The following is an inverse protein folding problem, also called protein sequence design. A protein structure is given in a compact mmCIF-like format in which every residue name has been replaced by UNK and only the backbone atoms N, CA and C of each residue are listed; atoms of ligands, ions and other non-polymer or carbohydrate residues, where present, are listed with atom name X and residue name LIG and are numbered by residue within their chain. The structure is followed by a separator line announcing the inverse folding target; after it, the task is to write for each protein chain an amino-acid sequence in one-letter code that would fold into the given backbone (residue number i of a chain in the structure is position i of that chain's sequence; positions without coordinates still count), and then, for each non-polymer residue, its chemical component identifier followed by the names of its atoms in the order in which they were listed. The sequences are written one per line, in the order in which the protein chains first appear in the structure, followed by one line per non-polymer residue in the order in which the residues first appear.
data_IF_277175073846
#
_entry.id   IF_277175073846
#
_cell.length_a   1.000
_cell.length_b   1.000
_cell.length_c   1.000
_cell.angle_alpha   90.00
_cell.angle_beta   90.00
_cell.angle_gamma   90.00
#
_symmetry.space_group_name_H-M   'P 1'
#
loop_
_entity.id
_entity.type
_entity.pdbx_description
1 polymer ?
#
# COMPACT_ATOMS: atom_id res chain seq x y z
N UNK A 1 -49.25 79.47 -56.44
CA UNK A 1 -49.36 78.32 -56.41
C UNK A 1 -47.92 77.32 -56.70
N UNK A 2 -47.20 77.17 -55.23
CA UNK A 2 -45.78 77.19 -55.39
C UNK A 2 -45.82 75.82 -55.72
N UNK A 3 -44.66 75.43 -56.75
CA UNK A 3 -44.90 74.28 -57.82
C UNK A 3 -43.74 73.32 -56.83
N UNK A 4 -44.40 71.71 -57.17
CA UNK A 4 -44.03 70.47 -56.08
C UNK A 4 -42.65 70.83 -55.75
N UNK A 5 -42.31 71.00 -57.19
CA UNK A 5 -40.64 71.30 -57.33
C UNK A 5 -39.66 72.52 -56.37
N UNK A 6 -40.51 73.59 -55.99
CA UNK A 6 -40.19 74.46 -54.85
C UNK A 6 -40.13 73.68 -53.58
N UNK A 7 -41.05 73.39 -53.22
CA UNK A 7 -40.83 72.57 -51.83
C UNK A 7 -39.74 71.73 -51.43
N UNK A 8 -40.09 70.80 -52.72
CA UNK A 8 -38.47 69.78 -52.75
C UNK A 8 -37.71 70.62 -52.38
N UNK A 9 -37.13 71.35 -53.34
CA UNK A 9 -36.05 72.01 -52.93
C UNK A 9 -35.59 72.99 -51.67
N UNK A 10 -36.48 73.80 -51.28
CA UNK A 10 -36.68 74.37 -49.62
C UNK A 10 -36.40 73.21 -48.89
N UNK A 11 -36.87 72.29 -48.89
CA UNK A 11 -36.97 71.16 -47.35
C UNK A 11 -35.10 70.17 -47.62
N UNK A 12 -35.17 70.12 -49.06
CA UNK A 12 -33.76 69.51 -49.53
C UNK A 12 -32.77 70.71 -48.83
N UNK A 13 -32.78 71.27 -49.49
CA UNK A 13 -31.95 72.90 -48.85
C UNK A 13 -31.82 72.80 -47.06
N UNK A 14 -32.88 73.12 -46.54
CA UNK A 14 -32.90 72.89 -45.30
C UNK A 14 -32.27 72.12 -44.67
N UNK A 15 -32.12 70.46 -44.91
CA UNK A 15 -31.34 69.46 -44.49
C UNK A 15 -30.01 69.55 -44.54
N UNK A 16 -29.75 70.12 -45.91
CA UNK A 16 -28.43 70.07 -46.61
C UNK A 16 -27.64 71.35 -45.90
N UNK A 17 -27.98 72.41 -44.82
CA UNK A 17 -28.11 73.20 -44.47
C UNK A 17 -27.90 73.06 -42.95
N UNK A 18 -28.68 72.26 -42.19
CA UNK A 18 -28.43 71.50 -41.23
C UNK A 18 -26.91 70.94 -41.13
N UNK A 19 -26.83 70.23 -41.98
CA UNK A 19 -26.07 69.45 -42.21
C UNK A 19 -24.38 70.71 -42.67
N UNK A 20 -24.40 71.76 -42.88
CA UNK A 20 -23.40 72.41 -43.12
C UNK A 20 -23.27 72.94 -44.56
N UNK A 21 -23.70 72.30 -45.63
CA UNK A 21 -23.18 71.89 -47.07
C UNK A 21 -24.09 73.30 -47.28
N UNK A 22 -23.78 74.75 -47.14
CA UNK A 22 -24.06 75.99 -47.68
C UNK A 22 -23.89 76.52 -48.94
N UNK A 23 -23.03 75.50 -50.00
CA UNK A 23 -23.04 75.44 -51.58
C UNK A 23 -24.33 76.19 -51.87
N UNK A 24 -23.75 76.62 -53.35
CA UNK A 24 -25.16 77.27 -54.53
C UNK A 24 -26.35 75.89 -54.67
N UNK A 25 -27.35 75.71 -54.81
CA UNK A 25 -27.54 74.58 -55.59
C UNK A 25 -28.51 74.80 -57.00
N UNK A 26 -28.24 74.51 -57.75
CA UNK A 26 -29.26 74.78 -58.85
C UNK A 26 -30.56 73.77 -58.69
N UNK A 27 -31.78 74.00 -59.44
CA UNK A 27 -32.51 73.80 -59.91
C UNK A 27 -32.83 72.10 -60.48
N UNK A 28 -32.09 72.21 -61.31
CA UNK A 28 -31.36 70.87 -62.52
C UNK A 28 -30.73 70.19 -61.83
N UNK A 29 -30.19 69.93 -60.74
CA UNK A 29 -29.27 69.15 -60.06
C UNK A 29 -29.96 68.41 -58.57
N UNK A 30 -31.49 69.04 -58.49
CA UNK A 30 -32.24 68.78 -57.25
C UNK A 30 -32.29 67.38 -57.44
N UNK A 31 -33.17 66.37 -58.44
CA UNK A 31 -33.33 65.23 -58.22
C UNK A 31 -31.81 63.96 -58.08
N UNK A 32 -31.08 64.71 -58.26
CA UNK A 32 -29.61 63.55 -58.34
C UNK A 32 -29.28 63.87 -56.47
N UNK A 33 -29.16 65.04 -56.24
CA UNK A 33 -28.72 65.66 -54.85
C UNK A 33 -29.98 64.87 -53.80
N UNK A 34 -31.35 64.87 -54.59
CA UNK A 34 -31.80 64.56 -53.28
C UNK A 34 -31.79 62.19 -53.26
N UNK A 35 -31.61 61.52 -54.10
CA UNK A 35 -31.40 60.61 -54.42
C UNK A 35 -30.07 60.51 -53.70
N UNK A 36 -28.82 60.70 -53.99
CA UNK A 36 -27.68 60.67 -53.41
C UNK A 36 -27.73 61.29 -51.85
N UNK A 37 -28.06 62.03 -51.29
CA UNK A 37 -28.84 62.11 -49.92
C UNK A 37 -29.45 61.21 -49.19
N UNK A 38 -30.26 60.67 -49.93
CA UNK A 38 -31.15 59.61 -49.05
C UNK A 38 -30.47 58.45 -49.05
N UNK A 39 -29.22 58.04 -50.04
CA UNK A 39 -28.49 56.76 -50.26
C UNK A 39 -26.99 57.08 -49.46
N UNK A 40 -27.26 58.29 -49.01
CA UNK A 40 -25.75 58.45 -48.16
C UNK A 40 -26.66 58.56 -46.39
N UNK A 41 -27.87 58.57 -46.42
CA UNK A 41 -28.21 58.96 -44.95
C UNK A 41 -28.87 57.11 -45.13
N UNK A 42 -29.17 56.37 -45.58
CA UNK A 42 -29.05 54.85 -45.91
C UNK A 42 -28.52 54.36 -45.14
N UNK A 43 -27.27 53.96 -46.27
CA UNK A 43 -26.29 53.37 -46.24
C UNK A 43 -25.32 54.04 -44.19
N UNK A 44 -25.67 55.07 -43.90
CA UNK A 44 -25.03 55.62 -42.47
C UNK A 44 -25.86 54.99 -41.57
N UNK A 45 -26.94 54.91 -41.53
CA UNK A 45 -28.28 54.37 -40.85
C UNK A 45 -28.31 52.28 -40.53
N UNK A 46 -28.06 51.84 -41.73
CA UNK A 46 -27.85 51.15 -41.86
C UNK A 46 -26.15 50.24 -41.35
N UNK A 47 -25.47 51.16 -41.56
CA UNK A 47 -24.30 50.92 -40.59
C UNK A 47 -24.09 51.07 -39.23
N UNK A 48 -24.41 52.07 -38.85
CA UNK A 48 -24.84 52.58 -37.55
C UNK A 48 -25.97 51.42 -37.00
N UNK A 49 -26.86 50.84 -37.59
CA UNK A 49 -27.45 49.35 -36.97
C UNK A 49 -26.47 48.43 -36.93
N UNK A 50 -25.79 48.00 -38.00
CA UNK A 50 -25.00 46.60 -38.33
C UNK A 50 -23.85 46.48 -36.87
N UNK A 51 -23.29 48.49 -37.36
CA UNK A 51 -22.52 48.24 -35.68
C UNK A 51 -22.97 47.84 -34.63
N UNK A 52 -23.95 48.81 -34.46
CA UNK A 52 -25.46 48.59 -32.67
C UNK A 52 -25.22 46.67 -32.92
N UNK A 53 -25.67 46.24 -33.83
CA UNK A 53 -26.13 45.11 -33.93
C UNK A 53 -24.96 43.70 -33.83
N UNK A 54 -23.54 43.97 -33.97
CA UNK A 54 -22.37 43.22 -33.58
C UNK A 54 -21.79 43.62 -32.12
N UNK A 55 -22.15 44.73 -32.06
CA UNK A 55 -21.38 45.07 -30.65
C UNK A 55 -22.64 44.05 -29.39
N UNK A 56 -23.49 44.00 -29.81
CA UNK A 56 -24.78 43.73 -29.30
C UNK A 56 -24.91 42.00 -28.93
N UNK A 57 -24.56 41.52 -30.31
CA UNK A 57 -24.14 40.23 -30.62
C UNK A 57 -22.54 39.67 -30.05
N UNK A 58 -21.45 40.46 -30.13
CA UNK A 58 -20.39 40.45 -29.24
C UNK A 58 -20.66 39.94 -27.46
N UNK A 59 -21.90 41.35 -26.88
CA UNK A 59 -21.78 41.59 -25.61
C UNK A 59 -22.57 40.24 -25.28
N UNK A 60 -23.67 39.49 -25.99
CA UNK A 60 -24.59 38.67 -25.70
C UNK A 60 -23.92 36.70 -25.71
N UNK A 61 -23.09 37.01 -26.76
CA UNK A 61 -22.03 35.78 -26.81
C UNK A 61 -21.22 35.54 -25.79
N UNK A 62 -20.34 36.68 -25.18
CA UNK A 62 -19.31 36.81 -24.24
C UNK A 62 -20.65 36.15 -23.21
N UNK A 63 -21.63 37.10 -22.65
CA UNK A 63 -22.46 36.56 -21.58
C UNK A 63 -22.72 34.92 -21.55
N UNK A 64 -23.37 34.46 -22.53
CA UNK A 64 -23.68 32.88 -22.56
C UNK A 64 -22.39 31.89 -22.86
N UNK A 65 -21.21 32.64 -23.16
CA UNK A 65 -20.16 31.38 -23.08
C UNK A 65 -19.37 31.76 -21.95
N UNK A 66 -19.66 32.85 -21.15
CA UNK A 66 -19.28 32.88 -19.69
C UNK A 66 -20.20 32.25 -18.99
N UNK A 67 -21.25 32.48 -18.97
CA UNK A 67 -22.47 31.79 -18.09
C UNK A 67 -22.32 29.88 -18.29
N UNK A 68 -21.77 29.32 -19.89
CA UNK A 68 -21.17 28.06 -19.86
C UNK A 68 -20.12 27.64 -19.17
N UNK A 69 -19.51 28.53 -19.36
CA UNK A 69 -17.84 27.85 -18.44
C UNK A 69 -18.15 28.16 -16.94
N UNK A 70 -18.72 28.75 -16.59
CA UNK A 70 -19.69 29.11 -15.23
C UNK A 70 -20.59 28.04 -14.67
N UNK A 71 -20.90 27.16 -15.67
CA UNK A 71 -22.10 25.87 -15.63
C UNK A 71 -21.07 24.73 -14.89
N UNK A 72 -19.85 25.06 -16.49
CA UNK A 72 -18.95 23.63 -16.24
C UNK A 72 -17.53 23.73 -15.26
N UNK A 73 -17.08 24.80 -14.94
CA UNK A 73 -15.96 24.87 -14.05
C UNK A 73 -16.15 23.99 -13.04
N UNK A 74 -17.49 23.72 -12.04
CA UNK A 74 -17.72 22.76 -11.10
C UNK A 74 -17.34 21.27 -11.11
N UNK A 75 -17.69 20.97 -12.26
CA UNK A 75 -17.60 19.57 -12.69
C UNK A 75 -16.28 19.33 -13.10
N UNK A 76 -14.72 20.43 -13.91
CA UNK A 76 -13.98 20.43 -14.14
C UNK A 76 -13.06 19.95 -12.69
N UNK A 77 -13.59 21.08 -11.87
CA UNK A 77 -12.70 20.77 -10.53
C UNK A 77 -13.05 19.25 -9.87
N UNK A 78 -14.42 19.19 -9.80
CA UNK A 78 -14.75 17.51 -9.41
C UNK A 78 -13.93 16.24 -10.06
N UNK A 79 -14.27 16.90 -11.44
CA UNK A 79 -13.45 15.91 -12.14
C UNK A 79 -11.53 15.49 -12.07
N UNK A 80 -11.42 16.53 -11.58
CA UNK A 80 -9.62 16.67 -11.35
C UNK A 80 -9.10 16.17 -9.95
N UNK A 81 -10.72 16.79 -8.83
CA UNK A 81 -10.38 16.20 -7.68
C UNK A 81 -10.62 14.66 -7.85
N UNK A 82 -11.34 14.24 -8.65
CA UNK A 82 -12.04 12.55 -8.22
C UNK A 82 -10.88 12.17 -8.93
N UNK A 83 -10.14 12.03 -10.35
CA UNK A 83 -8.87 11.61 -11.13
C UNK A 83 -7.95 11.31 -10.25
N UNK A 84 -7.27 12.47 -9.32
CA UNK A 84 -6.09 12.51 -8.69
C UNK A 84 -6.78 11.27 -7.32
N UNK A 85 -8.28 11.52 -6.81
CA UNK A 85 -8.08 10.93 -5.93
C UNK A 85 -8.16 9.40 -6.15
N UNK A 86 -8.75 8.67 -7.44
CA UNK A 86 -8.70 7.42 -8.18
C UNK A 86 -6.85 7.02 -8.30
N UNK A 87 -6.23 7.85 -9.00
CA UNK A 87 -5.30 7.41 -9.09
C UNK A 87 -4.43 7.33 -7.76
N UNK A 88 -4.71 7.87 -6.76
CA UNK A 88 -3.96 7.62 -5.40
C UNK A 88 -4.46 6.72 -5.09
N UNK A 89 -5.80 5.97 -4.51
CA UNK A 89 -6.21 4.93 -4.81
C UNK A 89 -5.93 3.80 -5.47
N UNK A 90 -5.86 4.16 -6.59
CA UNK A 90 -5.09 2.97 -7.34
C UNK A 90 -3.45 2.40 -6.52
N UNK A 91 -2.89 3.39 -6.38
CA UNK A 91 -1.58 3.20 -6.07
C UNK A 91 -1.30 2.56 -4.80
N UNK A 92 -2.46 3.04 -3.58
CA UNK A 92 -2.93 2.30 -2.75
C UNK A 92 -3.08 1.12 -2.44
N UNK A 93 -3.96 0.75 -3.24
CA UNK A 93 -4.13 -0.20 -3.89
C UNK A 93 -3.43 -1.59 -4.17
N UNK A 94 -2.75 -1.30 -4.90
CA UNK A 94 -1.05 -1.82 -5.84
C UNK A 94 -0.21 -2.29 -4.30
N UNK A 95 0.05 -0.71 -3.78
CA UNK A 95 1.27 -1.10 -2.93
C UNK A 95 0.65 -2.36 -1.57
N UNK A 96 -0.51 -1.94 -1.00
CA UNK A 96 -1.55 -2.82 -0.19
C UNK A 96 -1.39 -4.25 -0.52
N UNK A 97 -1.82 -4.50 -1.89
CA UNK A 97 -2.16 -5.85 -1.97
C UNK A 97 -0.19 -6.82 -2.17
N UNK A 98 0.73 -6.01 -2.80
CA UNK A 98 2.31 -6.37 -2.89
C UNK A 98 2.52 -6.44 -1.20
N UNK A 99 2.78 -5.78 -0.16
CA UNK A 99 2.71 -5.94 0.97
C UNK A 99 2.14 -7.09 1.60
N UNK A 100 0.94 -7.51 1.15
CA UNK A 100 -0.12 -8.53 1.63
C UNK A 100 0.28 -9.51 0.75
N UNK A 101 1.04 -9.52 -0.46
CA UNK A 101 1.21 -10.65 -1.15
C UNK A 101 2.71 -11.44 -0.34
N UNK A 102 3.99 -10.00 -0.40
CA UNK A 102 5.08 -10.61 0.50
C UNK A 102 5.07 -11.21 1.84
N UNK A 103 4.35 -10.54 2.21
CA UNK A 103 4.20 -11.15 4.02
C UNK A 103 3.49 -12.43 4.00
N UNK A 104 2.37 -12.92 2.93
CA UNK A 104 2.15 -14.07 2.90
C UNK A 104 3.62 -14.87 2.22
N UNK A 105 3.99 -14.81 1.28
CA UNK A 105 5.01 -15.33 1.05
C UNK A 105 6.27 -15.55 1.88
N UNK A 106 6.32 -14.90 3.05
CA UNK A 106 7.69 -14.90 3.89
C UNK A 106 6.41 -15.68 5.52
N UNK A 107 5.58 -15.43 5.54
CA UNK A 107 4.27 -16.53 6.45
C UNK A 107 4.97 -17.89 6.11
N UNK A 108 4.43 -18.25 4.67
CA UNK A 108 4.03 -19.29 4.08
C UNK A 108 5.40 -20.69 4.21
N UNK A 109 6.81 -19.50 4.05
CA UNK A 109 8.20 -19.81 4.05
C UNK A 109 8.87 -20.05 5.32
N UNK A 110 8.23 -19.36 6.14
CA UNK A 110 8.04 -19.58 8.32
C UNK A 110 7.80 -20.75 8.61
N UNK A 111 6.05 -21.00 7.84
CA UNK A 111 5.53 -22.36 8.44
C UNK A 111 6.17 -23.34 7.56
N UNK A 112 7.05 -23.36 6.54
CA UNK A 112 7.70 -24.78 5.86
C UNK A 112 9.02 -24.87 6.80
N UNK A 113 9.50 -23.71 7.45
CA UNK A 113 10.66 -23.93 7.98
C UNK A 113 10.11 -24.70 9.18
N UNK A 114 9.54 -24.00 10.09
CA UNK A 114 9.17 -24.43 11.27
C UNK A 114 8.48 -26.14 11.03
N UNK A 115 7.90 -26.29 10.38
CA UNK A 115 7.30 -27.81 9.96
C UNK A 115 8.55 -28.50 10.19
N UNK A 116 9.75 -28.00 8.80
CA UNK A 116 10.94 -29.41 8.93
C UNK A 116 11.89 -28.85 10.33
N UNK A 117 11.72 -28.18 10.61
CA UNK A 117 12.08 -28.24 12.02
C UNK A 117 11.59 -29.26 13.18
N UNK A 118 10.28 -28.68 13.43
CA UNK A 118 9.50 -29.52 14.24
C UNK A 118 8.90 -30.74 13.51
N UNK A 119 9.78 -31.73 12.73
CA UNK A 119 9.89 -32.81 12.04
C UNK A 119 10.63 -33.53 12.38
N UNK A 120 12.21 -32.61 12.82
CA UNK A 120 13.57 -33.02 13.14
C UNK A 120 13.51 -32.99 14.37
N UNK A 121 12.84 -32.04 15.27
CA UNK A 121 12.71 -32.31 16.72
C UNK A 121 12.29 -33.66 17.25
N UNK A 122 10.82 -34.06 16.45
CA UNK A 122 10.15 -35.35 16.81
C UNK A 122 10.63 -36.56 16.38
N UNK A 123 11.95 -36.59 14.85
CA UNK A 123 12.37 -37.53 14.85
C UNK A 123 13.30 -37.87 16.10
N UNK A 124 14.26 -36.60 16.59
CA UNK A 124 15.03 -36.70 17.37
C UNK A 124 14.43 -37.11 18.91
N UNK A 125 13.17 -36.82 19.47
CA UNK A 125 12.90 -37.21 20.45
C UNK A 125 12.42 -38.24 20.67
N UNK A 126 12.33 -38.86 19.32
CA UNK A 126 11.68 -40.37 19.38
C UNK A 126 12.97 -41.40 19.08
N UNK A 127 14.30 -41.01 19.07
CA UNK A 127 15.34 -41.18 18.90
C UNK A 127 15.78 -41.39 20.41
N UNK A 128 15.45 -40.32 21.23
CA UNK A 128 15.80 -40.42 22.62
C UNK A 128 14.92 -41.35 23.82
N UNK A 129 13.41 -40.84 23.19
CA UNK A 129 13.03 -42.39 24.04
C UNK A 129 13.50 -43.82 23.59
N UNK A 130 13.87 -44.31 22.22
CA UNK A 130 14.46 -45.49 21.94
C UNK A 130 15.52 -45.60 22.95
N UNK A 131 16.67 -44.61 23.19
CA UNK A 131 18.03 -44.76 23.58
C UNK A 131 17.46 -44.82 24.77
N UNK A 132 16.55 -44.44 25.77
CA UNK A 132 16.49 -44.14 27.30
C UNK A 132 16.05 -46.04 27.55
N UNK A 133 14.56 -46.23 26.70
CA UNK A 133 14.41 -47.76 27.05
C UNK A 133 15.65 -48.86 26.71
N UNK A 134 16.55 -48.44 25.57
CA UNK A 134 17.55 -49.49 25.79
C UNK A 134 18.31 -49.34 27.31
N UNK A 135 18.75 -47.82 27.43
CA UNK A 135 19.48 -47.95 28.77
C UNK A 135 18.75 -48.38 30.22
N UNK A 136 17.25 -48.19 30.24
CA UNK A 136 16.55 -48.80 31.52
C UNK A 136 16.62 -50.38 31.05
N UNK A 137 16.55 -50.72 30.10
CA UNK A 137 16.66 -52.37 30.40
C UNK A 137 18.08 -53.15 30.65
N UNK A 138 18.79 -51.92 30.27
CA UNK A 138 20.55 -52.46 30.61
C UNK A 138 20.93 -52.11 31.92
N UNK A 139 20.00 -51.09 32.53
CA UNK A 139 20.31 -50.81 34.06
C UNK A 139 19.43 -51.57 34.64
N UNK A 140 18.41 -52.22 34.78
CA UNK A 140 17.27 -53.00 34.94
C UNK A 140 18.12 -54.53 34.88
N UNK A 141 18.73 -55.16 33.70
CA UNK A 141 19.43 -56.45 33.49
C UNK A 141 20.80 -56.32 34.20
N UNK A 142 21.17 -55.14 34.32
CA UNK A 142 23.03 -55.01 35.57
C UNK A 142 22.61 -55.31 36.91
N UNK A 143 21.47 -54.48 37.27
CA UNK A 143 20.74 -54.72 38.46
C UNK A 143 20.40 -56.17 39.22
N UNK A 144 19.69 -57.05 38.32
CA UNK A 144 19.44 -58.15 38.26
C UNK A 144 20.54 -58.99 38.48
N UNK A 145 21.55 -58.40 37.73
CA UNK A 145 22.90 -59.58 37.78
C UNK A 145 23.62 -59.44 39.33
N UNK A 146 23.63 -58.34 39.35
CA UNK A 146 23.92 -57.84 40.89
C UNK A 146 23.17 -58.10 42.24
N UNK A 147 22.43 -58.27 42.11
CA UNK A 147 21.44 -59.43 43.20
C UNK A 147 21.90 -60.85 43.07
N UNK A 148 21.80 -61.43 41.82
CA UNK A 148 21.89 -62.59 41.91
C UNK A 148 23.48 -63.02 42.13
N UNK A 149 24.15 -62.42 41.94
CA UNK A 149 25.49 -62.30 42.39
C UNK A 149 25.56 -62.28 44.00
N UNK A 150 25.11 -61.06 44.46
CA UNK A 150 25.00 -60.82 46.19
C UNK A 150 24.15 -61.99 46.49
N UNK A 151 23.15 -63.00 46.13
CA UNK A 151 22.49 -64.23 46.28
C UNK A 151 23.23 -65.43 46.72
N UNK A 152 24.38 -65.55 45.75
CA UNK A 152 25.25 -66.21 45.41
C UNK A 152 26.62 -66.30 46.29
N UNK A 153 27.06 -65.14 46.29
CA UNK A 153 27.58 -64.45 47.73
C UNK A 153 27.53 -64.72 49.09
N UNK A 154 25.95 -64.65 49.39
CA UNK A 154 25.40 -65.38 50.15
C UNK A 154 25.79 -66.72 50.87
N UNK A 155 25.82 -67.37 50.03
CA UNK A 155 25.99 -68.51 50.09
C UNK A 155 27.41 -69.42 49.82
N UNK A 156 28.66 -68.49 49.71
CA UNK A 156 29.41 -68.74 49.73
C UNK A 156 30.33 -68.99 51.31
N UNK A 157 30.49 -70.72 51.35
CA UNK A 157 31.03 -70.95 52.00
C UNK A 157 32.23 -70.94 52.29
N UNK A 158 33.34 -70.19 53.28
CA UNK A 158 34.48 -70.18 53.00
C UNK A 158 35.20 -71.26 54.32
N UNK A 159 35.84 -72.53 53.26
CA UNK A 159 36.58 -73.51 53.85
C UNK A 159 37.23 -73.03 54.30
N UNK A 160 38.48 -72.85 55.52
CA UNK A 160 38.86 -72.77 56.22
C UNK A 160 40.05 -73.87 56.29
N UNK A 161 41.03 -74.07 56.10
CA UNK A 161 42.14 -75.19 56.33
C UNK A 161 42.22 -76.05 57.11
N UNK A 162 41.28 -75.94 58.03
CA UNK A 162 41.37 -76.18 59.42
C UNK A 162 39.87 -76.82 60.29
N UNK A 163 39.18 -77.34 58.98
CA UNK A 163 38.04 -78.33 59.29
C UNK A 163 36.96 -78.62 60.60
N UNK A 164 36.97 -76.91 60.75
CA UNK A 164 35.84 -76.84 61.64
C UNK A 164 34.38 -75.23 61.08
N UNK A 165 33.77 -76.32 60.50
CA UNK A 165 32.66 -75.38 59.65
C UNK A 165 31.90 -74.29 61.03
N UNK A 166 32.37 -72.89 60.79
CA UNK A 166 32.01 -71.72 61.45
C UNK A 166 31.29 -71.40 60.67
N UNK A 167 29.40 -71.17 60.98
CA UNK A 167 28.58 -69.87 60.45
C UNK A 167 29.03 -68.59 60.76
N UNK A 168 29.67 -67.65 59.76
CA UNK A 168 30.19 -66.65 60.11
C UNK A 168 28.63 -65.94 60.05
N UNK A 169 28.16 -64.84 60.59
CA UNK A 169 27.35 -64.21 59.95
C UNK A 169 27.61 -63.21 58.78
N UNK A 170 26.80 -63.08 57.74
CA UNK A 170 26.61 -62.52 56.56
C UNK A 170 26.80 -60.85 57.23
N UNK A 171 27.79 -59.92 56.83
CA UNK A 171 28.14 -58.71 56.82
C UNK A 171 27.89 -58.04 55.48
N UNK A 172 26.61 -57.35 55.16
CA UNK A 172 26.21 -56.71 54.27
C UNK A 172 28.17 -55.95 53.91
N UNK A 173 28.49 -56.06 53.36
CA UNK A 173 29.26 -55.04 52.69
C UNK A 173 28.45 -54.01 51.90
N UNK A 174 27.69 -52.52 53.26
CA UNK A 174 27.50 -51.52 52.42
C UNK A 174 28.82 -51.17 52.18
N UNK A 175 28.77 -50.75 51.01
CA UNK A 175 29.90 -49.19 50.61
C UNK A 175 28.49 -48.03 51.52
N UNK A 176 29.47 -47.59 51.95
CA UNK A 176 28.66 -45.69 52.77
C UNK A 176 29.22 -45.48 51.26
N UNK A 177 28.93 -45.03 50.17
CA UNK A 177 29.32 -43.68 49.14
C UNK A 177 29.13 -42.59 49.90
N UNK A 178 29.79 -41.70 50.24
CA UNK A 178 29.48 -40.09 50.74
C UNK A 178 29.26 -39.08 50.21
N UNK A 179 29.29 -39.76 48.81
CA UNK A 179 29.23 -38.67 47.93
C UNK A 179 28.84 -40.03 46.23
N UNK A 180 27.98 -39.78 45.38
CA UNK A 180 28.01 -40.38 44.13
C UNK A 180 28.15 -39.70 42.98
N UNK A 181 28.87 -38.27 43.52
CA UNK A 181 30.16 -37.42 42.56
C UNK A 181 31.00 -37.16 43.40
N UNK A 182 32.05 -37.73 42.81
CA UNK A 182 33.44 -36.24 43.46
C UNK A 182 32.96 -34.84 43.71
N UNK A 183 33.31 -34.27 44.94
CA UNK A 183 33.11 -32.57 45.06
C UNK A 183 33.83 -32.37 43.60
N UNK A 184 33.14 -30.89 43.75
CA UNK A 184 34.00 -30.03 41.99
C UNK A 184 34.53 -29.56 42.88
N UNK A 185 35.73 -29.78 41.54
CA UNK A 185 37.10 -29.72 41.87
C UNK A 185 37.00 -28.39 41.30
N UNK A 186 37.48 -26.90 42.46
CA UNK A 186 36.69 -25.41 41.63
C UNK A 186 38.11 -24.93 40.63
N UNK A 187 38.29 -26.06 40.16
CA UNK A 187 38.86 -25.45 38.87
C UNK A 187 38.95 -26.71 37.38
N UNK A 188 37.81 -26.93 37.38
CA UNK A 188 36.90 -27.13 35.87
C UNK A 188 37.57 -26.02 35.47
N UNK A 189 38.59 -26.58 34.31
CA UNK A 189 38.85 -25.85 33.21
C UNK A 189 37.43 -25.98 32.58
N UNK A 190 36.88 -24.40 31.94
CA UNK A 190 35.52 -24.31 31.11
C UNK A 190 36.11 -25.36 30.07
N UNK A 191 35.77 -26.66 30.01
CA UNK A 191 35.85 -27.60 28.90
C UNK A 191 34.54 -26.67 27.65
N UNK A 192 34.93 -26.47 26.84
CA UNK A 192 34.46 -26.50 25.77
C UNK A 192 34.01 -27.59 25.35
N UNK A 193 32.74 -27.98 25.80
CA UNK A 193 31.29 -28.57 25.73
C UNK A 193 32.12 -29.23 24.04
N UNK A 194 32.33 -30.39 23.93
CA UNK A 194 32.47 -30.64 22.26
C UNK A 194 31.40 -29.83 21.59
N UNK A 195 31.47 -29.34 20.11
CA UNK A 195 30.40 -28.99 19.53
C UNK A 195 29.43 -29.88 19.19
N UNK A 196 28.07 -29.85 20.03
CA UNK A 196 27.16 -31.12 19.97
C UNK A 196 26.75 -30.85 18.26
N UNK A 197 26.53 -31.39 17.77
CA UNK A 197 26.47 -31.08 16.55
C UNK A 197 24.30 -30.90 16.11
N UNK A 198 23.77 -30.92 17.02
CA UNK A 198 22.46 -30.98 17.07
C UNK A 198 21.84 -28.96 18.15
N UNK A 199 23.02 -28.84 18.52
CA UNK A 199 23.15 -27.32 19.27
C UNK A 199 23.58 -26.21 18.00
N UNK A 200 22.41 -25.33 17.18
CA UNK A 200 23.01 -24.50 16.40
C UNK A 200 23.16 -22.84 17.22
#
# INVERSE_FOLDING_TARGET
MSSLTEKKFVTLRKRLDQLGYRQALGIESLPLVERLFSDLLHTTDSLKKTKLGISKHVSSNNDTTQMVEDAIEPYRVDNARLVQENNSLHLDLVKTKEELEAASKNLKASIRQLEHENADLRFLNSQFIQKVKTVEKESSSKTDTIQKLQEKNLQAVIQTPGGRKRTIPFRRQRMQIDSTLPPPTTNAYISSQPDDPYIA
#
